data_IF_490242215053
#
_entry.id   IF_490242215053
#
_cell.length_a   1.000
_cell.length_b   1.000
_cell.length_c   1.000
_cell.angle_alpha   90.00
_cell.angle_beta   90.00
_cell.angle_gamma   90.00
#
_symmetry.space_group_name_H-M   'P 1'
#
loop_
_entity.id
_entity.type
_entity.pdbx_description
1 polymer ?
#
# COMPACT_ATOMS: atom_id res chain seq x y z
N UNK A 1 -25.26 40.38 -31.45
CA UNK A 1 -24.00 40.97 -31.23
C UNK A 1 -23.43 39.92 -30.60
N UNK A 2 -23.37 38.64 -30.72
CA UNK A 2 -22.41 37.83 -31.80
C UNK A 2 -21.00 38.97 -31.26
N UNK A 3 -20.01 37.79 -30.56
CA UNK A 3 -18.99 37.11 -31.20
C UNK A 3 -18.43 35.72 -30.54
N UNK A 4 -18.10 35.34 -31.71
CA UNK A 4 -17.48 33.68 -31.98
C UNK A 4 -16.16 34.23 -32.02
N UNK A 5 -15.52 33.20 -32.02
CA UNK A 5 -13.77 33.34 -32.62
C UNK A 5 -12.63 32.64 -31.06
N UNK A 6 -11.47 32.09 -31.31
CA UNK A 6 -11.51 31.09 -32.01
C UNK A 6 -10.51 30.16 -31.56
N UNK A 7 -10.20 28.84 -31.77
CA UNK A 7 -9.42 27.58 -30.99
C UNK A 7 -7.88 28.24 -31.21
N UNK A 8 -7.11 27.44 -30.24
CA UNK A 8 -6.24 26.80 -30.17
C UNK A 8 -5.85 25.09 -30.05
N UNK A 9 -5.02 25.00 -31.19
CA UNK A 9 -5.27 23.02 -30.83
C UNK A 9 -3.32 23.00 -30.25
N UNK A 10 -3.35 22.25 -29.46
CA UNK A 10 -1.93 21.67 -29.38
C UNK A 10 -2.19 20.04 -29.00
N UNK A 11 -1.32 19.44 -30.09
CA UNK A 11 -1.22 17.96 -30.44
C UNK A 11 -0.87 17.25 -29.08
N UNK A 12 -1.34 16.31 -28.41
CA UNK A 12 -0.70 14.92 -28.69
C UNK A 12 0.61 14.84 -28.63
N UNK A 13 0.74 12.79 -28.10
CA UNK A 13 1.78 12.17 -28.06
C UNK A 13 2.31 12.51 -26.30
N UNK A 14 2.20 11.59 -25.65
CA UNK A 14 3.00 9.85 -25.96
C UNK A 14 2.36 8.50 -24.82
N UNK A 15 1.92 7.77 -25.79
CA UNK A 15 1.32 6.66 -24.91
C UNK A 15 2.49 6.00 -24.39
N UNK A 16 2.53 5.01 -22.94
CA UNK A 16 3.52 4.34 -22.57
C UNK A 16 2.89 3.12 -22.85
N UNK A 17 2.89 2.62 -23.88
CA UNK A 17 3.16 1.21 -23.99
C UNK A 17 4.53 0.49 -23.69
N UNK A 18 4.49 -0.71 -22.55
CA UNK A 18 5.27 -1.33 -22.22
C UNK A 18 5.32 -2.56 -22.63
N UNK A 19 6.19 -2.91 -23.63
CA UNK A 19 6.21 -4.72 -23.89
C UNK A 19 5.98 -5.94 -23.38
N UNK A 20 5.42 -6.28 -23.35
CA UNK A 20 5.03 -8.02 -23.13
C UNK A 20 6.29 -8.56 -23.69
N UNK A 21 7.41 -9.29 -23.02
CA UNK A 21 8.30 -10.04 -23.30
C UNK A 21 8.22 -11.77 -23.34
N UNK A 22 7.31 -12.64 -23.85
CA UNK A 22 7.20 -13.85 -24.22
C UNK A 22 8.79 -14.20 -24.87
N UNK A 23 9.44 -15.20 -24.28
CA UNK A 23 10.72 -15.93 -24.39
C UNK A 23 10.94 -16.67 -22.97
N UNK A 24 11.34 -18.04 -23.41
CA UNK A 24 11.69 -19.04 -23.86
C UNK A 24 13.00 -19.85 -23.37
N UNK A 25 12.47 -21.13 -23.40
CA UNK A 25 13.41 -22.05 -22.83
C UNK A 25 14.56 -21.76 -22.87
N UNK A 26 15.79 -22.34 -22.36
CA UNK A 26 16.59 -23.24 -22.23
C UNK A 26 16.82 -24.65 -21.10
N UNK A 27 16.77 -24.84 -21.82
CA UNK A 27 17.45 -26.41 -21.46
C UNK A 27 19.13 -26.90 -21.38
N UNK A 28 19.63 -27.67 -20.63
CA UNK A 28 20.62 -28.61 -20.94
C UNK A 28 21.38 -28.96 -19.56
N UNK A 29 21.99 -30.32 -19.57
CA UNK A 29 21.68 -31.36 -18.94
C UNK A 29 22.80 -32.05 -18.04
N UNK A 30 22.55 -33.41 -17.53
CA UNK A 30 23.47 -34.75 -17.12
C UNK A 30 24.71 -34.52 -16.73
N UNK A 31 24.37 -35.44 -15.12
CA UNK A 31 25.56 -35.96 -14.73
C UNK A 31 25.02 -36.61 -13.57
N UNK A 32 24.53 -38.56 -13.75
CA UNK A 32 25.54 -39.38 -14.40
C UNK A 32 25.70 -40.32 -13.27
N UNK A 33 24.98 -41.60 -12.98
CA UNK A 33 25.67 -42.58 -12.35
C UNK A 33 24.32 -43.68 -12.22
N UNK A 34 24.92 -45.11 -12.81
CA UNK A 34 23.89 -46.25 -13.42
C UNK A 34 24.00 -47.00 -12.34
N UNK A 35 23.36 -48.18 -12.90
CA UNK A 35 22.80 -49.46 -12.33
C UNK A 35 22.10 -50.26 -11.59
N UNK A 36 20.85 -51.07 -12.10
CA UNK A 36 21.09 -52.01 -12.68
C UNK A 36 19.31 -52.17 -13.16
N UNK A 37 19.27 -52.72 -14.31
CA UNK A 37 17.57 -53.89 -14.78
C UNK A 37 17.62 -54.70 -13.86
N UNK A 38 15.66 -54.72 -13.48
CA UNK A 38 15.17 -56.03 -13.61
C UNK A 38 13.95 -55.72 -13.28
N UNK A 39 13.04 -55.43 -13.80
CA UNK A 39 11.33 -56.51 -13.68
C UNK A 39 11.93 -57.52 -14.30
N UNK A 40 10.23 -58.56 -13.59
CA UNK A 40 9.13 -58.68 -13.73
C UNK A 40 8.39 -59.13 -12.43
N UNK A 41 7.21 -59.74 -12.04
CA UNK A 41 6.08 -59.68 -12.50
C UNK A 41 4.85 -59.28 -11.58
N UNK A 42 3.44 -58.96 -11.86
CA UNK A 42 2.74 -57.92 -11.09
C UNK A 42 1.55 -59.15 -9.77
N UNK A 43 1.55 -58.15 -8.71
CA UNK A 43 0.93 -58.27 -7.60
C UNK A 43 0.20 -59.65 -6.97
N UNK A 44 0.33 -59.39 -5.30
CA UNK A 44 -1.27 -59.19 -4.53
C UNK A 44 -0.99 -58.08 -3.68
N UNK A 45 -2.33 -57.75 -3.09
CA UNK A 45 -2.38 -56.68 -2.18
C UNK A 45 -2.66 -57.05 -0.73
N UNK A 46 -1.54 -56.23 -0.12
CA UNK A 46 -1.62 -56.60 1.36
C UNK A 46 -1.15 -55.28 1.80
N UNK A 47 -2.18 -54.66 3.08
CA UNK A 47 -1.60 -53.82 3.92
C UNK A 47 -1.55 -52.17 3.54
N UNK A 48 -2.16 -51.51 3.54
CA UNK A 48 -1.83 -49.83 3.93
C UNK A 48 -1.38 -49.63 5.40
N UNK A 49 -0.22 -48.78 5.47
CA UNK A 49 0.05 -47.73 6.62
C UNK A 49 -0.52 -46.78 5.72
N UNK A 50 -1.64 -45.84 6.89
CA UNK A 50 -1.93 -44.46 6.83
C UNK A 50 -0.69 -43.58 6.93
N UNK A 51 -0.69 -42.78 5.36
CA UNK A 51 -0.08 -41.97 5.83
C UNK A 51 -0.26 -40.64 6.66
N UNK A 52 0.81 -40.20 7.16
CA UNK A 52 0.11 -39.14 8.36
C UNK A 52 -0.07 -37.83 7.54
N UNK A 53 -1.48 -37.27 8.00
CA UNK A 53 -2.14 -35.90 7.62
C UNK A 53 -0.28 -34.84 7.07
N UNK A 54 -0.96 -34.48 6.60
CA UNK A 54 0.25 -33.22 6.16
C UNK A 54 -0.41 -31.73 6.86
N UNK A 55 0.51 -31.74 8.01
CA UNK A 55 0.00 -30.18 8.46
C UNK A 55 -0.39 -29.54 7.58
N UNK A 56 -0.85 -28.39 7.85
CA UNK A 56 -1.33 -27.23 7.11
C UNK A 56 -0.45 -26.77 7.03
N UNK A 57 0.83 -26.25 5.95
CA UNK A 57 1.28 -25.27 5.66
C UNK A 57 0.85 -24.29 6.08
N UNK A 58 2.17 -23.65 7.11
CA UNK A 58 1.41 -22.27 7.68
C UNK A 58 1.82 -21.05 6.79
N UNK A 59 0.51 -20.34 6.35
CA UNK A 59 0.86 -19.59 5.58
C UNK A 59 1.90 -18.77 6.12
N UNK A 60 2.51 -18.02 5.31
CA UNK A 60 4.12 -16.39 5.60
C UNK A 60 3.28 -15.99 7.07
N UNK A 61 3.67 -15.83 8.23
CA UNK A 61 3.40 -15.39 8.86
C UNK A 61 3.92 -13.32 8.51
N UNK A 62 2.75 -12.77 8.21
CA UNK A 62 3.18 -11.30 8.07
C UNK A 62 3.89 -10.72 8.61
N UNK A 63 4.60 -9.57 9.12
CA UNK A 63 5.46 -9.04 9.65
C UNK A 63 4.01 -7.93 10.61
N UNK A 64 4.12 -8.00 11.91
CA UNK A 64 2.92 -7.37 12.31
C UNK A 64 3.27 -5.78 11.88
N UNK A 65 2.28 -5.57 10.97
CA UNK A 65 2.52 -3.60 11.05
C UNK A 65 2.41 -3.37 11.85
N UNK A 66 3.49 -2.49 12.85
CA UNK A 66 3.79 -2.18 13.99
C UNK A 66 2.25 -1.01 14.43
N UNK A 67 2.06 -0.55 15.36
CA UNK A 67 1.55 0.52 16.06
C UNK A 67 -0.11 0.40 15.99
N UNK A 68 -0.86 1.33 15.96
CA UNK A 68 -2.22 1.47 15.98
C UNK A 68 -2.82 1.05 14.71
N UNK A 69 -2.60 1.13 13.38
CA UNK A 69 -2.77 0.05 12.40
C UNK A 69 -3.25 -0.97 12.47
N UNK A 70 -1.78 -1.64 12.78
CA UNK A 70 -1.34 -3.00 12.72
C UNK A 70 -2.49 -3.85 14.08
N UNK A 71 -2.41 -2.86 15.24
CA UNK A 71 -3.47 -3.37 16.35
C UNK A 71 -4.73 -3.32 15.75
N UNK A 72 -5.38 -2.51 14.84
CA UNK A 72 -6.99 -1.85 14.61
C UNK A 72 -7.07 -3.44 13.12
N UNK A 73 -5.77 -3.66 12.38
CA UNK A 73 -5.98 -4.83 11.60
C UNK A 73 -5.95 -6.30 11.98
N UNK A 74 -4.96 -6.47 12.76
CA UNK A 74 -5.04 -7.62 14.01
C UNK A 74 -6.70 -7.54 14.61
N UNK A 75 -6.84 -6.87 14.96
CA UNK A 75 -8.36 -7.16 15.57
C UNK A 75 -9.81 -7.83 14.72
N UNK A 76 -9.31 -6.86 13.50
CA UNK A 76 -10.35 -7.57 12.37
C UNK A 76 -9.91 -9.33 11.93
N UNK A 77 -8.34 -9.17 12.22
CA UNK A 77 -8.26 -10.67 12.05
C UNK A 77 -8.25 -11.97 13.00
N UNK A 78 -8.49 -11.60 13.97
CA UNK A 78 -8.85 -12.38 15.06
C UNK A 78 -10.76 -12.48 14.96
N UNK A 79 -11.85 -11.63 14.19
CA UNK A 79 -12.52 -12.05 14.25
C UNK A 79 -13.39 -12.79 13.06
N UNK A 80 -11.76 -13.33 12.52
CA UNK A 80 -11.86 -13.95 11.11
C UNK A 80 -10.99 -15.79 11.10
N UNK A 81 -11.05 -16.01 12.35
CA UNK A 81 -9.82 -16.84 12.53
C UNK A 81 -10.73 -18.19 12.54
N UNK A 82 -11.93 -18.43 12.76
CA UNK A 82 -12.12 -19.58 11.96
C UNK A 82 -12.64 -19.81 10.57
N UNK A 83 -12.53 -19.04 9.80
CA UNK A 83 -12.93 -18.98 8.14
C UNK A 83 -11.97 -19.85 7.69
N UNK A 84 -12.56 -20.75 7.20
CA UNK A 84 -11.90 -22.18 6.27
C UNK A 84 -11.90 -21.87 4.75
N UNK A 85 -10.90 -22.36 4.11
CA UNK A 85 -10.49 -21.84 2.69
C UNK A 85 -12.00 -22.34 1.88
N UNK A 86 -12.55 -21.27 1.18
CA UNK A 86 -13.88 -21.41 0.75
C UNK A 86 -13.69 -21.90 -0.81
N UNK A 87 -14.11 -23.03 -0.72
CA UNK A 87 -14.14 -23.82 -2.20
C UNK A 87 -15.43 -23.81 -2.76
N UNK A 88 -15.41 -23.28 -4.23
CA UNK A 88 -16.72 -23.15 -5.46
C UNK A 88 -16.83 -23.99 -6.25
N UNK A 89 -18.43 -24.39 -6.83
CA UNK A 89 -17.71 -24.85 -7.83
C UNK A 89 -17.38 -24.23 -9.04
N UNK A 90 -16.51 -24.74 -10.07
CA UNK A 90 -16.25 -24.11 -11.47
C UNK A 90 -16.61 -24.64 -12.71
N UNK A 91 -16.06 -23.99 -13.40
CA UNK A 91 -16.48 -24.60 -14.91
C UNK A 91 -15.80 -25.37 -15.23
N UNK A 92 -13.69 -25.99 -14.61
CA UNK A 92 -12.94 -26.39 -15.14
C UNK A 92 -12.79 -26.68 -13.56
N UNK A 93 -13.81 -27.69 -12.38
CA UNK A 93 -13.68 -28.08 -11.84
C UNK A 93 -13.48 -26.83 -10.30
N UNK A 94 -13.53 -27.63 -8.99
CA UNK A 94 -13.21 -26.71 -7.67
C UNK A 94 -12.99 -25.27 -7.55
N UNK A 95 -13.11 -24.28 -7.77
CA UNK A 95 -12.33 -23.04 -7.54
C UNK A 95 -12.25 -22.81 -6.53
N UNK A 96 -10.81 -22.18 -6.09
CA UNK A 96 -10.62 -22.05 -4.61
C UNK A 96 -10.42 -20.52 -4.64
N UNK A 97 -11.28 -19.61 -3.66
CA UNK A 97 -11.27 -18.46 -2.97
C UNK A 97 -9.32 -18.26 -2.50
N UNK A 98 -8.83 -17.11 -2.54
CA UNK A 98 -7.62 -16.91 -2.34
C UNK A 98 -7.60 -16.87 -0.76
N UNK A 99 -6.38 -17.91 -0.58
CA UNK A 99 -6.55 -17.64 1.75
C UNK A 99 -6.42 -16.24 2.55
N UNK A 100 -6.37 -14.95 1.28
CA UNK A 100 -6.35 -13.63 2.09
C UNK A 100 -7.66 -13.00 2.59
N UNK A 101 -8.48 -13.81 1.85
CA UNK A 101 -9.82 -13.86 1.71
C UNK A 101 -11.23 -14.29 2.96
N UNK A 102 -11.25 -13.92 3.85
CA UNK A 102 -11.64 -14.57 4.96
C UNK A 102 -13.61 -13.77 5.08
N UNK A 103 -14.03 -13.79 4.37
CA UNK A 103 -15.45 -13.11 3.77
C UNK A 103 -15.54 -11.54 3.91
N UNK A 104 -16.81 -11.59 3.82
CA UNK A 104 -16.78 -10.19 3.34
C UNK A 104 -16.61 -8.91 4.81
N UNK A 105 -17.07 -9.28 5.73
CA UNK A 105 -17.10 -8.30 7.08
C UNK A 105 -15.79 -7.87 7.39
N UNK A 106 -14.49 -9.20 7.30
CA UNK A 106 -13.61 -9.00 7.16
C UNK A 106 -12.59 -8.04 6.25
N UNK A 107 -12.94 -8.22 5.02
CA UNK A 107 -12.94 -7.42 4.49
C UNK A 107 -13.03 -5.58 4.53
N UNK A 108 -14.44 -5.33 5.05
CA UNK A 108 -14.77 -4.28 5.09
C UNK A 108 -14.44 -3.87 6.56
N UNK A 109 -14.19 -4.69 7.75
CA UNK A 109 -13.05 -3.75 8.56
C UNK A 109 -11.85 -3.82 8.11
N UNK A 110 -10.97 -4.81 7.77
CA UNK A 110 -10.15 -3.95 7.26
C UNK A 110 -9.72 -2.76 6.44
N UNK A 111 -10.69 -2.61 5.89
CA UNK A 111 -10.75 -0.85 4.81
C UNK A 111 -11.09 -0.02 5.54
N UNK A 112 -12.32 -0.30 6.58
CA UNK A 112 -12.31 0.58 7.79
C UNK A 112 -11.17 0.93 8.63
N UNK A 113 -10.71 -0.11 9.04
CA UNK A 113 -9.37 0.52 9.54
C UNK A 113 -8.27 1.49 8.71
N UNK A 114 -7.74 0.74 7.24
CA UNK A 114 -6.93 1.64 6.75
C UNK A 114 -7.54 2.97 6.02
N UNK A 115 -8.78 3.24 6.20
CA UNK A 115 -9.34 4.66 5.65
C UNK A 115 -9.10 5.44 7.24
N UNK A 116 -9.64 4.69 8.74
CA UNK A 116 -9.17 5.83 9.76
C UNK A 116 -8.06 5.85 9.66
N UNK A 117 -6.72 5.06 9.46
CA UNK A 117 -5.25 5.57 9.73
C UNK A 117 -5.46 6.59 8.40
N UNK A 118 -5.86 6.27 7.29
CA UNK A 118 -5.27 7.56 6.09
C UNK A 118 -6.01 8.85 6.94
N UNK A 119 -7.02 8.88 7.17
CA UNK A 119 -7.98 10.04 8.38
C UNK A 119 -7.47 10.67 8.89
N UNK A 120 -6.35 9.84 9.71
CA UNK A 120 -5.62 10.22 10.99
C UNK A 120 -4.45 11.14 10.48
N UNK A 121 -3.94 10.27 9.50
CA UNK A 121 -2.48 11.10 8.45
C UNK A 121 -2.75 12.65 8.04
N UNK A 122 -4.20 12.44 6.98
CA UNK A 122 -4.57 13.64 6.96
C UNK A 122 -4.49 14.60 7.81
N UNK A 123 -5.39 14.73 8.80
CA UNK A 123 -5.23 15.37 10.11
C UNK A 123 -3.89 15.74 10.60
N UNK A 124 -3.77 14.87 11.39
CA UNK A 124 -2.22 14.57 12.33
C UNK A 124 -1.40 15.54 11.08
N UNK A 125 -1.15 15.26 10.19
CA UNK A 125 0.16 15.99 9.83
C UNK A 125 0.18 16.98 8.51
N UNK A 126 -1.55 16.83 8.17
CA UNK A 126 -1.31 18.64 7.18
C UNK A 126 -0.55 19.31 7.56
N UNK A 127 -1.14 19.75 8.82
CA UNK A 127 -0.57 21.34 9.36
C UNK A 127 1.01 21.58 8.93
N UNK A 128 1.30 20.39 8.31
CA UNK A 128 2.93 20.48 7.73
C UNK A 128 3.22 21.16 6.33
N UNK A 129 1.80 20.74 5.26
CA UNK A 129 1.95 21.43 4.29
C UNK A 129 1.10 23.14 4.45
N UNK A 130 0.94 23.15 5.57
CA UNK A 130 -0.18 24.23 5.61
C UNK A 130 0.97 25.96 6.14
N UNK A 131 2.03 25.16 6.76
CA UNK A 131 3.02 25.89 6.94
C UNK A 131 4.10 26.10 5.95
N UNK A 132 3.74 25.66 4.73
CA UNK A 132 4.35 26.68 3.31
C UNK A 132 5.91 26.43 3.81
N UNK A 133 6.72 25.70 4.16
CA UNK A 133 8.09 25.77 4.02
C UNK A 133 8.75 26.05 2.81
N UNK A 134 8.22 25.70 1.01
CA UNK A 134 8.36 25.84 0.21
C UNK A 134 8.43 27.30 0.10
N UNK A 135 7.35 27.98 0.68
CA UNK A 135 7.34 29.69 0.10
C UNK A 135 8.06 30.60 0.99
N UNK A 136 8.89 30.17 1.97
CA UNK A 136 9.85 30.88 2.42
C UNK A 136 10.82 31.27 1.42
N UNK A 137 11.11 32.79 1.41
CA UNK A 137 12.04 32.70 0.16
C UNK A 137 12.96 34.66 0.82
N UNK A 138 12.88 34.78 1.73
CA UNK A 138 13.60 36.04 2.18
C UNK A 138 13.85 35.67 3.63
N UNK A 139 14.89 36.20 4.19
CA UNK A 139 15.94 36.13 5.48
C UNK A 139 14.95 36.02 6.66
N UNK A 140 14.20 37.35 6.38
CA UNK A 140 13.46 37.85 7.91
C UNK A 140 12.31 36.44 7.66
N UNK A 141 11.33 36.15 6.86
CA UNK A 141 10.79 34.91 6.69
C UNK A 141 11.44 33.81 7.24
N UNK A 142 12.81 33.47 6.97
CA UNK A 142 13.24 32.36 7.72
C UNK A 142 13.60 32.47 8.99
N UNK A 143 14.42 33.92 9.45
CA UNK A 143 14.40 34.03 11.05
C UNK A 143 13.24 34.36 11.99
N UNK A 144 12.25 34.51 11.06
CA UNK A 144 11.07 34.36 12.17
C UNK A 144 10.50 33.09 12.36
N UNK A 145 11.20 32.01 11.92
CA UNK A 145 10.44 30.24 11.89
C UNK A 145 11.74 30.22 13.43
N UNK A 146 10.46 29.77 14.29
CA UNK A 146 11.08 28.93 15.55
C UNK A 146 11.45 27.89 15.42
N UNK A 147 12.65 27.67 15.56
CA UNK A 147 13.87 26.55 15.68
C UNK A 147 13.03 25.04 16.04
N UNK A 148 12.29 25.01 17.48
CA UNK A 148 11.49 24.06 18.04
C UNK A 148 10.66 23.81 17.04
N UNK A 149 10.11 24.81 17.08
CA UNK A 149 8.72 24.44 16.14
C UNK A 149 9.13 23.41 14.39
N UNK A 150 10.21 23.68 13.62
CA UNK A 150 10.87 23.24 12.97
C UNK A 150 11.38 22.07 12.94
N UNK A 151 11.61 21.89 14.04
CA UNK A 151 12.64 20.88 14.73
C UNK A 151 10.72 19.23 14.99
N UNK A 152 9.89 19.91 15.32
CA UNK A 152 8.95 18.98 15.33
C UNK A 152 8.22 18.57 14.38
N UNK A 153 7.97 19.45 13.36
CA UNK A 153 8.02 19.30 11.70
C UNK A 153 8.78 18.51 11.08
N UNK A 154 10.11 18.63 11.15
CA UNK A 154 10.77 17.80 10.42
C UNK A 154 10.83 15.96 11.42
N UNK A 155 10.27 15.91 12.68
CA UNK A 155 10.06 14.92 13.22
C UNK A 155 8.86 14.50 12.84
N UNK A 156 8.00 15.12 12.41
CA UNK A 156 6.11 14.69 12.90
C UNK A 156 6.64 14.23 10.66
N UNK A 157 7.14 15.23 9.55
CA UNK A 157 7.36 14.41 8.75
C UNK A 157 8.04 12.98 8.49
N UNK A 158 9.03 12.65 8.85
CA UNK A 158 9.41 11.37 9.47
C UNK A 158 8.49 10.24 10.05
N UNK A 159 7.94 10.35 11.01
CA UNK A 159 6.84 9.72 11.42
C UNK A 159 6.00 9.65 10.36
N UNK A 160 5.20 10.88 9.57
CA UNK A 160 4.21 10.53 8.52
C UNK A 160 4.80 9.48 7.47
N UNK A 161 6.28 9.70 7.42
CA UNK A 161 6.37 8.92 5.88
C UNK A 161 6.37 7.02 6.57
N UNK A 162 7.01 7.14 7.70
CA UNK A 162 7.18 5.26 8.26
C UNK A 162 5.52 5.12 8.56
N UNK A 163 4.36 5.85 8.70
CA UNK A 163 3.24 5.37 8.92
C UNK A 163 2.57 5.46 7.13
N UNK A 164 2.96 6.10 6.72
CA UNK A 164 2.34 6.37 5.30
C UNK A 164 2.57 4.82 4.51
N UNK A 165 4.14 4.50 4.59
CA UNK A 165 4.52 3.45 4.23
C UNK A 165 3.79 1.76 4.61
N UNK A 166 3.61 1.95 5.52
CA UNK A 166 2.86 0.68 6.70
C UNK A 166 1.08 0.70 5.63
N UNK A 167 0.80 2.07 5.61
CA UNK A 167 -0.44 1.94 5.52
C UNK A 167 -0.69 1.80 3.93
N UNK A 168 0.16 2.09 2.99
CA UNK A 168 0.63 1.42 1.45
C UNK A 168 0.80 0.19 1.43
N UNK A 169 1.46 -0.27 2.42
CA UNK A 169 1.60 -1.84 2.09
C UNK A 169 0.70 -2.80 2.20
N UNK A 170 -0.46 -2.19 3.63
CA UNK A 170 -1.77 -2.85 3.89
C UNK A 170 -2.36 -2.62 2.93
N UNK A 171 -2.74 -1.48 2.16
CA UNK A 171 -3.58 -1.18 1.11
C UNK A 171 -3.46 -1.93 -0.34
N UNK A 172 -1.97 -2.16 -0.69
CA UNK A 172 -1.95 -3.29 -2.07
C UNK A 172 -2.22 -4.14 -1.55
N UNK A 173 -1.20 -5.06 -0.36
CA UNK A 173 -1.92 -6.45 -0.06
C UNK A 173 -3.58 -6.09 -0.15
N UNK A 174 -4.03 -5.74 0.37
CA UNK A 174 -5.83 -6.15 0.24
C UNK A 174 -6.38 -5.56 -1.04
N UNK A 175 -5.76 -4.74 -1.97
CA UNK A 175 -6.71 -4.47 -2.85
C UNK A 175 -5.90 -6.24 -4.00
N UNK A 176 -4.27 -6.39 -4.05
CA UNK A 176 -4.35 -7.69 -4.74
C UNK A 176 -5.78 -8.74 -4.33
N UNK A 177 -5.00 -8.98 -3.10
CA UNK A 177 -6.48 -9.81 -2.45
C UNK A 177 -8.01 -9.73 -2.96
N UNK A 178 -8.31 -8.70 -3.21
CA UNK A 178 -9.61 -8.70 -3.52
C UNK A 178 -9.69 -8.64 -5.39
N UNK A 179 -8.80 -8.40 -5.90
CA UNK A 179 -8.00 -8.57 -6.83
C UNK A 179 -8.23 -10.00 -7.47
N UNK A 180 -8.03 -10.58 -6.77
CA UNK A 180 -7.72 -12.47 -6.96
C UNK A 180 -9.02 -13.05 -6.67
N UNK A 181 -9.87 -12.55 -5.54
CA UNK A 181 -10.98 -13.20 -5.32
C UNK A 181 -12.28 -12.71 -6.65
N UNK A 182 -12.29 -11.29 -6.94
CA UNK A 182 -12.88 -10.71 -8.08
C UNK A 182 -12.43 -11.76 -9.37
N UNK A 183 -11.28 -12.00 -9.52
CA UNK A 183 -11.12 -13.07 -10.46
C UNK A 183 -11.72 -14.36 -10.38
N UNK A 184 -11.38 -14.79 -9.33
CA UNK A 184 -11.63 -16.37 -8.95
C UNK A 184 -13.51 -16.48 -8.86
N UNK A 185 -13.98 -15.25 -8.61
CA UNK A 185 -15.35 -15.57 -8.74
C UNK A 185 -16.01 -15.63 -10.02
N UNK A 186 -15.66 -14.76 -10.73
CA UNK A 186 -15.66 -14.84 -12.46
C UNK A 186 -15.71 -16.71 -12.64
N UNK A 187 -14.90 -17.23 -12.45
CA UNK A 187 -14.73 -18.75 -12.61
C UNK A 187 -15.60 -19.84 -12.14
N UNK A 188 -16.22 -19.02 -11.34
CA UNK A 188 -17.40 -20.02 -10.29
C UNK A 188 -18.66 -20.44 -11.41
N UNK A 189 -19.29 -21.47 -11.21
CA UNK A 189 -20.34 -21.71 -12.59
C UNK A 189 -21.07 -22.39 -11.13
N UNK A 190 -22.48 -22.08 -10.80
CA UNK A 190 -23.37 -22.95 -10.04
C UNK A 190 -24.70 -23.30 -11.29
N UNK A 191 -24.50 -24.46 -12.07
CA UNK A 191 -25.56 -25.22 -12.84
C UNK A 191 -27.16 -25.27 -12.58
N UNK A 192 -26.63 -25.36 -11.25
CA UNK A 192 -28.08 -25.90 -10.63
C UNK A 192 -29.49 -24.15 -10.21
N UNK A 193 -28.19 -23.27 -10.30
CA UNK A 193 -28.82 -22.05 -9.74
C UNK A 193 -29.02 -20.96 -11.07
N UNK A 194 -30.18 -20.74 -11.59
CA UNK A 194 -30.83 -19.95 -13.02
C UNK A 194 -30.28 -18.57 -12.38
N UNK A 195 -30.19 -17.89 -11.53
CA UNK A 195 -29.53 -16.61 -10.94
C UNK A 195 -28.24 -16.80 -10.54
N UNK A 196 -27.74 -17.42 -10.24
CA UNK A 196 -26.58 -17.94 -10.11
C UNK A 196 -25.74 -16.68 -10.99
N UNK A 197 -25.64 -15.74 -12.39
CA UNK A 197 -24.64 -15.44 -12.52
C UNK A 197 -24.82 -13.70 -12.11
N UNK A 198 -26.01 -13.37 -11.65
CA UNK A 198 -26.16 -12.27 -10.90
C UNK A 198 -26.36 -12.17 -9.89
N UNK A 199 -26.36 -13.14 -8.72
CA UNK A 199 -25.60 -13.23 -7.69
C UNK A 199 -23.81 -13.06 -7.86
N UNK A 200 -23.12 -13.93 -8.45
CA UNK A 200 -21.52 -13.73 -8.80
C UNK A 200 -21.61 -12.45 -9.03
N UNK A 201 -22.03 -11.58 -9.91
CA UNK A 201 -22.10 -10.47 -10.73
C UNK A 201 -21.97 -9.22 -9.45
N UNK A 202 -23.50 -9.27 -8.43
CA UNK A 202 -23.58 -8.67 -6.87
C UNK A 202 -22.29 -8.46 -6.26
N UNK A 203 -21.81 -9.98 -6.04
CA UNK A 203 -20.70 -10.01 -5.26
C UNK A 203 -19.14 -9.16 -5.85
N UNK A 204 -19.13 -9.08 -6.72
CA UNK A 204 -17.93 -8.74 -7.82
C UNK A 204 -17.89 -7.14 -7.68
N UNK A 205 -19.59 -6.71 -8.46
CA UNK A 205 -19.43 -5.52 -7.94
C UNK A 205 -19.67 -4.71 -6.91
N UNK A 206 -20.05 -5.37 -5.55
CA UNK A 206 -19.94 -4.93 -4.29
C UNK A 206 -18.00 -4.91 -3.72
N UNK A 207 -17.63 -5.98 -4.20
CA UNK A 207 -15.92 -6.15 -3.89
C UNK A 207 -15.24 -4.61 -4.31
N UNK A 208 -15.32 -4.55 -5.63
CA UNK A 208 -15.58 -3.19 -6.65
C UNK A 208 -15.63 -1.90 -5.69
N UNK A 209 -16.74 -2.06 -5.31
CA UNK A 209 -17.05 -0.60 -4.28
C UNK A 209 -16.20 -0.44 -3.31
N UNK A 210 -16.02 -1.73 -2.61
CA UNK A 210 -15.57 -1.16 -1.20
C UNK A 210 -14.48 -1.03 -1.59
N UNK A 211 -13.67 -1.65 -2.49
CA UNK A 211 -12.19 -0.98 -3.17
C UNK A 211 -11.71 0.62 -3.52
N UNK A 212 -13.00 0.96 -4.64
CA UNK A 212 -13.31 2.25 -5.05
C UNK A 212 -13.34 2.51 -4.15
N UNK A 213 -13.96 2.95 -2.86
CA UNK A 213 -14.38 3.56 -1.58
C UNK A 213 -12.90 3.95 -0.57
N UNK A 214 -12.11 3.08 -0.34
CA UNK A 214 -10.79 3.12 0.20
C UNK A 214 -9.96 4.14 -0.62
N UNK A 215 -9.73 3.57 -2.03
CA UNK A 215 -8.95 4.34 -3.43
C UNK A 215 -9.06 5.69 -3.39
N UNK A 216 -10.24 6.35 -3.11
CA UNK A 216 -10.28 7.75 -3.29
C UNK A 216 -9.58 8.84 -2.12
N UNK A 217 -9.52 7.92 -0.79
CA UNK A 217 -8.89 8.73 0.23
C UNK A 217 -7.26 8.17 0.32
N UNK A 218 -7.05 7.51 -0.02
CA UNK A 218 -5.43 6.62 -0.59
C UNK A 218 -4.87 7.68 -1.56
N UNK A 219 -5.60 8.00 -2.49
CA UNK A 219 -4.56 9.04 -3.26
C UNK A 219 -4.93 10.51 -2.95
N UNK A 220 -5.51 10.90 -1.97
CA UNK A 220 -5.00 11.98 -0.93
C UNK A 220 -4.05 11.88 -0.11
N UNK A 221 -3.93 10.67 0.47
CA UNK A 221 -2.51 10.74 1.41
C UNK A 221 -1.31 10.64 0.54
N UNK A 222 -1.35 10.25 -0.91
CA UNK A 222 -0.04 10.08 -1.55
C UNK A 222 -0.21 11.40 -2.34
N UNK A 223 -1.03 12.63 -2.16
CA UNK A 223 -1.03 13.60 -2.56
C UNK A 223 -0.09 14.17 -1.33
N UNK A 224 -0.75 13.90 -0.33
CA UNK A 224 -0.27 14.74 1.19
C UNK A 224 1.33 14.10 0.86
N UNK A 225 1.50 12.63 0.99
CA UNK A 225 2.96 12.35 1.34
C UNK A 225 3.53 13.35 0.40
N UNK A 226 3.28 13.34 -1.20
CA UNK A 226 4.67 14.48 -2.21
C UNK A 226 4.49 15.63 -1.55
N UNK A 227 3.43 16.00 -1.24
CA UNK A 227 3.77 18.24 -0.51
C UNK A 227 4.59 17.84 0.94
N UNK A 228 4.15 16.90 1.81
CA UNK A 228 5.47 16.82 2.75
C UNK A 228 6.57 16.31 3.02
N UNK A 229 7.27 15.90 1.33
CA UNK A 229 8.55 15.20 1.39
C UNK A 229 8.93 16.92 0.46
N UNK A 230 8.08 16.76 -0.41
CA UNK A 230 8.46 18.84 -0.40
C UNK A 230 8.72 19.67 0.44
N UNK A 231 8.12 20.08 1.72
CA UNK A 231 8.03 20.32 2.66
C UNK A 231 9.40 19.77 3.78
N UNK A 232 9.41 18.80 3.46
CA UNK A 232 10.71 18.49 4.63
C UNK A 232 12.05 18.60 3.67
N UNK A 233 12.58 18.80 2.65
CA UNK A 233 12.93 19.25 1.87
C UNK A 233 13.44 20.66 2.06
N UNK A 234 12.35 21.28 2.29
CA UNK A 234 12.76 22.99 2.61
C UNK A 234 12.78 23.53 3.87
N UNK A 235 12.49 22.37 5.04
CA UNK A 235 12.56 22.45 6.01
C UNK A 235 14.32 22.09 6.48
N UNK A 236 14.45 21.22 5.99
CA UNK A 236 16.55 20.57 6.19
C UNK A 236 17.07 21.82 5.92
N UNK A 237 16.96 22.88 4.80
CA UNK A 237 17.14 23.89 3.86
C UNK A 237 17.23 25.09 4.80
N UNK A 238 15.73 25.38 5.14
CA UNK A 238 15.94 26.31 6.36
C UNK A 238 16.42 26.29 7.67
N UNK A 239 16.74 25.15 8.13
CA UNK A 239 17.27 25.10 9.23
C UNK A 239 19.03 25.10 8.96
N UNK A 240 19.64 24.48 8.01
CA UNK A 240 21.04 25.32 7.57
C UNK A 240 20.62 26.83 7.49
N UNK A 241 20.13 27.33 7.14
CA UNK A 241 20.06 28.53 6.63
C UNK A 241 20.07 29.79 8.06
N UNK A 242 18.76 28.96 8.61
CA UNK A 242 18.39 29.48 10.05
C UNK A 242 19.49 29.87 11.19
N UNK A 243 20.38 28.31 11.10
CA UNK A 243 21.98 28.49 11.65
C UNK A 243 23.11 29.53 11.30
N UNK A 244 23.03 29.36 9.87
CA UNK A 244 24.03 30.06 9.32
C UNK A 244 24.22 31.67 9.61
N UNK A 245 22.74 32.17 9.39
CA UNK A 245 22.39 33.95 9.52
C UNK A 245 22.21 34.37 10.43
N UNK A 246 20.73 33.59 10.84
CA UNK A 246 19.82 34.08 12.01
C UNK A 246 20.51 33.83 13.49
N UNK A 247 21.35 33.37 13.35
CA UNK A 247 22.25 33.09 14.87
C UNK A 247 23.63 33.69 15.05
N UNK A 248 24.13 34.70 13.78
CA UNK A 248 25.30 35.36 13.60
C UNK A 248 24.91 36.27 13.81
N UNK A 249 23.41 37.04 13.53
CA UNK A 249 22.94 38.65 13.80
C UNK A 249 22.72 38.73 14.88
N UNK A 250 21.94 37.83 15.51
CA UNK A 250 21.86 38.34 17.01
C UNK A 250 23.40 38.06 17.73
N UNK A 251 24.24 37.39 17.41
CA UNK A 251 25.66 37.47 17.98
C UNK A 251 26.14 39.18 18.14
N UNK A 252 26.07 39.66 16.48
CA UNK A 252 26.47 41.04 16.48
C UNK A 252 26.04 41.72 16.78
N UNK A 253 24.60 41.92 16.63
CA UNK A 253 23.66 42.91 17.44
C UNK A 253 24.17 43.05 18.91
N UNK A 254 24.06 41.71 19.58
CA UNK A 254 24.36 41.96 21.08
C UNK A 254 26.17 42.06 21.38
N UNK A 255 26.99 42.11 20.44
CA UNK A 255 27.81 42.49 20.70
C UNK A 255 28.42 44.03 20.28
N UNK A 256 27.80 44.27 19.57
CA UNK A 256 27.48 45.80 18.89
C UNK A 256 26.62 46.93 20.31
N UNK A 257 25.85 46.40 21.49
CA UNK A 257 25.47 46.87 22.55
C UNK A 257 26.38 46.71 23.76
N UNK A 258 27.03 45.86 23.46
CA UNK A 258 27.67 45.84 24.73
C UNK A 258 29.56 46.46 24.74
N UNK A 259 29.34 47.44 23.99
CA UNK A 259 30.62 48.08 23.81
C UNK A 259 30.48 49.38 24.29
N UNK A 260 31.09 49.95 25.81
CA UNK A 260 30.87 50.89 26.79
C UNK A 260 31.91 52.12 26.15
N UNK A 261 31.47 52.98 24.92
CA UNK A 261 31.80 54.22 24.86
C UNK A 261 33.62 54.52 25.47
N UNK A 262 34.47 54.30 25.46
CA UNK A 262 35.25 54.87 26.04
C UNK A 262 36.52 55.35 25.29
#
# INVERSE_FOLDING_TARGET
MTRISKRGRVKSSALWAVPLIVAGLLCLPALGWAKERREPPPAPTTGQPASPDPAPAAAPAREPTGGALGTALASCDKASESSEPLTLPGAKGEVKLDRCYRGRDHLVCSFNALLNEAKSLIEDYGKIVEARYPDVSNVDGICGIKPDNLATDLQNATDFTGRFKALKAEYDARINCASKIGQSLRDVTLPDMAQAPGILKSMIDSIEGDVKGVSVIQAKVVELAEKIDTSQKAMVTLRKIHRTMCLKDQRALSQSEGRPNR
#
